data_IF_410109941782
#
_entry.id   IF_410109941782
#
_cell.length_a   1.000
_cell.length_b   1.000
_cell.length_c   1.000
_cell.angle_alpha   90.00
_cell.angle_beta   90.00
_cell.angle_gamma   90.00
#
_symmetry.space_group_name_H-M   'P 1'
#
loop_
_entity.id
_entity.type
_entity.pdbx_description
1 polymer ?
#
# COMPACT_ATOMS: atom_id res chain seq x y z
N UNK A 1 25.68 36.72 -0.47
CA UNK A 1 26.45 35.59 -1.37
C UNK A 1 24.96 34.86 -1.48
N UNK A 2 23.89 34.42 -2.53
CA UNK A 2 22.96 33.82 -2.48
C UNK A 2 23.32 32.30 -2.15
N UNK A 3 23.20 31.59 -1.31
CA UNK A 3 22.99 30.30 -1.75
C UNK A 3 22.32 29.57 -2.91
N UNK A 4 22.42 29.33 -3.22
CA UNK A 4 21.45 28.93 -4.92
C UNK A 4 20.85 27.07 -4.63
N UNK A 5 20.03 27.23 -4.19
CA UNK A 5 19.60 25.72 -3.66
C UNK A 5 19.31 24.81 -4.91
N UNK A 6 20.06 24.00 -4.69
CA UNK A 6 20.40 22.94 -5.52
C UNK A 6 18.85 22.19 -5.68
N UNK A 7 18.04 22.17 -7.44
CA UNK A 7 17.19 21.69 -7.33
C UNK A 7 16.62 20.77 -7.84
N UNK A 8 16.64 19.49 -7.33
CA UNK A 8 16.36 17.87 -8.49
C UNK A 8 15.49 18.39 -9.55
N UNK A 9 15.32 16.99 -10.33
CA UNK A 9 14.02 16.87 -11.15
C UNK A 9 12.79 16.91 -10.77
N UNK A 10 12.41 16.70 -9.80
CA UNK A 10 11.13 16.98 -8.95
C UNK A 10 10.58 18.18 -7.95
N UNK A 11 9.74 18.90 -8.51
CA UNK A 11 8.99 20.10 -8.57
C UNK A 11 8.75 20.18 -6.79
N UNK A 12 7.92 18.64 -6.54
CA UNK A 12 7.40 19.33 -5.69
C UNK A 12 8.75 18.14 -4.32
N UNK A 13 9.76 18.10 -4.65
CA UNK A 13 11.11 18.10 -3.39
C UNK A 13 11.10 19.40 -2.74
N UNK A 14 11.30 19.04 -1.70
CA UNK A 14 11.74 20.23 -0.52
C UNK A 14 13.14 20.36 -0.55
N UNK A 15 13.97 19.09 -0.83
CA UNK A 15 14.94 18.89 -0.18
C UNK A 15 16.20 19.71 -0.87
N UNK A 16 16.85 19.66 -0.18
CA UNK A 16 18.32 20.63 -0.77
C UNK A 16 19.06 20.15 -1.44
N UNK A 17 19.34 19.57 -2.69
CA UNK A 17 20.14 18.64 -3.73
C UNK A 17 19.61 18.90 -4.68
N UNK A 18 20.95 18.31 -5.63
CA UNK A 18 20.69 18.70 -7.30
C UNK A 18 20.60 17.23 -8.28
N UNK A 19 20.14 16.41 -7.11
CA UNK A 19 20.01 15.10 -8.09
C UNK A 19 18.91 14.62 -7.27
N UNK A 20 17.82 13.80 -7.78
CA UNK A 20 16.82 12.48 -6.70
C UNK A 20 17.46 11.29 -6.65
N UNK A 21 17.64 10.44 -5.72
CA UNK A 21 17.70 8.87 -5.91
C UNK A 21 16.86 8.18 -5.53
N UNK A 22 16.67 7.16 -6.88
CA UNK A 22 15.23 6.55 -6.23
C UNK A 22 15.77 5.41 -5.87
N UNK A 23 15.71 5.08 -4.82
CA UNK A 23 15.87 3.73 -3.79
C UNK A 23 15.46 2.65 -4.50
N UNK A 24 14.25 2.46 -5.66
CA UNK A 24 13.20 1.44 -5.93
C UNK A 24 14.33 1.01 -7.39
N UNK A 25 14.54 1.85 -8.34
CA UNK A 25 15.05 1.82 -9.77
C UNK A 25 17.00 1.90 -9.60
N UNK A 26 16.94 2.54 -8.48
CA UNK A 26 18.39 2.35 -7.90
C UNK A 26 18.74 3.82 -8.91
N UNK A 27 17.66 4.36 -9.64
CA UNK A 27 18.17 5.47 -10.44
C UNK A 27 19.19 6.77 -9.34
N UNK A 28 20.17 7.41 -10.38
CA UNK A 28 20.65 8.74 -9.24
C UNK A 28 20.19 9.86 -9.25
N UNK A 29 19.32 10.17 -10.86
CA UNK A 29 18.76 10.93 -10.98
C UNK A 29 17.48 11.38 -11.38
N UNK A 30 17.02 10.51 -10.53
CA UNK A 30 15.68 10.48 -10.74
C UNK A 30 14.46 11.36 -11.00
N UNK A 31 13.14 11.24 -11.83
CA UNK A 31 12.19 12.48 -11.91
C UNK A 31 11.29 11.93 -11.27
N UNK A 32 11.06 11.05 -10.25
CA UNK A 32 10.28 10.63 -9.56
C UNK A 32 9.95 10.06 -8.14
N UNK A 33 9.71 10.31 -6.94
CA UNK A 33 9.76 10.05 -5.61
C UNK A 33 9.85 8.42 -5.56
N UNK A 34 10.43 7.34 -4.72
CA UNK A 34 10.21 6.26 -4.85
C UNK A 34 9.21 5.42 -4.41
N UNK A 35 7.88 6.07 -3.64
CA UNK A 35 6.52 5.72 -3.83
C UNK A 35 6.18 5.85 -5.39
N UNK A 36 6.32 6.73 -6.26
CA UNK A 36 5.80 6.90 -7.75
C UNK A 36 6.19 5.88 -8.52
N UNK A 37 7.71 5.43 -8.21
CA UNK A 37 8.25 4.30 -9.31
C UNK A 37 7.49 3.19 -9.74
N UNK A 38 7.62 2.87 -11.19
CA UNK A 38 6.64 2.23 -11.20
C UNK A 38 7.65 0.94 -11.27
N UNK A 39 8.90 0.65 -11.00
CA UNK A 39 9.64 -0.78 -11.20
C UNK A 39 9.11 -1.33 -9.63
N UNK A 40 8.26 -0.86 -8.79
CA UNK A 40 7.62 -1.39 -7.48
C UNK A 40 6.51 -2.50 -7.70
N UNK A 41 6.08 -3.55 -7.20
CA UNK A 41 5.33 -4.62 -7.35
C UNK A 41 3.99 -4.51 -6.70
N UNK A 42 2.82 -4.91 -7.00
CA UNK A 42 1.63 -4.70 -7.20
C UNK A 42 1.48 -6.14 -5.87
N UNK A 43 1.30 -5.39 -4.90
CA UNK A 43 0.36 -5.95 -3.79
C UNK A 43 -0.82 -5.58 -2.95
N UNK A 44 -1.61 -6.78 -2.32
CA UNK A 44 -3.00 -6.12 -1.47
C UNK A 44 -2.82 -6.45 -0.21
N UNK A 45 -3.51 -5.06 0.12
CA UNK A 45 -3.47 -5.16 1.89
C UNK A 45 -5.03 -4.98 2.27
N UNK A 46 -5.31 -6.15 2.77
CA UNK A 46 -6.97 -6.54 3.05
C UNK A 46 -7.30 -5.91 4.24
N UNK A 47 -8.37 -4.82 4.54
CA UNK A 47 -8.75 -4.79 6.11
C UNK A 47 -10.61 -4.19 6.42
N UNK A 48 -10.93 -3.77 7.30
CA UNK A 48 -12.20 -3.78 7.39
C UNK A 48 -12.88 -2.02 6.65
N UNK A 49 -14.30 -2.61 6.35
CA UNK A 49 -14.76 -0.98 5.45
C UNK A 49 -14.21 0.46 6.79
N UNK A 50 -14.38 0.16 7.70
CA UNK A 50 -14.18 1.28 8.83
C UNK A 50 -13.19 2.01 8.72
N UNK A 51 -11.97 1.32 8.35
CA UNK A 51 -10.09 1.85 8.16
C UNK A 51 -10.16 2.55 6.88
N UNK A 52 -11.27 2.52 6.01
CA UNK A 52 -10.94 3.18 4.78
C UNK A 52 -10.62 4.47 4.90
N UNK A 53 -11.71 5.02 5.76
CA UNK A 53 -11.34 6.73 5.96
C UNK A 53 -10.18 6.97 6.65
N UNK A 54 -9.64 6.35 7.73
CA UNK A 54 -8.53 6.43 7.89
C UNK A 54 -7.39 5.93 6.83
N UNK A 55 -7.18 5.13 6.41
CA UNK A 55 -6.24 4.89 5.42
C UNK A 55 -6.06 6.13 4.21
N UNK A 56 -6.92 6.22 3.75
CA UNK A 56 -7.40 7.42 2.70
C UNK A 56 -6.90 8.77 3.70
N UNK A 57 -6.76 8.95 5.07
CA UNK A 57 -6.56 10.48 5.23
C UNK A 57 -5.32 10.15 5.31
N UNK A 58 -4.60 8.78 6.36
CA UNK A 58 -3.46 8.85 6.94
C UNK A 58 -2.08 7.76 6.03
N UNK A 59 -2.54 7.41 5.09
CA UNK A 59 -1.99 5.37 4.39
C UNK A 59 -1.78 4.85 5.44
N UNK A 60 -1.20 3.77 4.79
CA UNK A 60 -1.55 2.64 5.51
C UNK A 60 -0.10 2.31 6.62
N UNK A 61 -0.24 2.27 7.70
CA UNK A 61 0.04 1.81 9.17
C UNK A 61 0.86 0.94 9.53
N UNK A 62 2.58 0.83 9.77
CA UNK A 62 2.66 -0.56 9.83
C UNK A 62 2.20 -0.86 11.69
N UNK A 63 1.68 -2.36 11.64
CA UNK A 63 1.07 -3.22 12.48
C UNK A 63 2.71 -3.53 13.91
N UNK A 64 2.45 -2.86 15.06
CA UNK A 64 3.46 -3.28 16.17
C UNK A 64 4.04 -4.72 16.30
N UNK A 65 3.32 -5.67 15.46
CA UNK A 65 3.29 -7.25 15.87
C UNK A 65 2.73 -7.90 14.49
N UNK A 66 3.58 -8.56 14.32
CA UNK A 66 2.96 -9.98 12.93
C UNK A 66 4.15 -10.82 12.83
N UNK A 67 3.31 -11.62 12.20
CA UNK A 67 4.50 -13.45 11.92
C UNK A 67 5.92 -13.09 11.45
N UNK A 68 6.22 -12.35 10.42
CA UNK A 68 7.40 -12.06 9.78
C UNK A 68 8.03 -11.01 10.84
N UNK A 69 7.51 -9.79 11.12
CA UNK A 69 7.65 -8.76 11.90
C UNK A 69 7.01 -7.74 12.11
N UNK A 70 7.08 -6.49 12.88
CA UNK A 70 6.41 -5.35 12.60
C UNK A 70 6.25 -4.56 11.62
N UNK A 71 5.22 -4.12 10.79
CA UNK A 71 5.27 -3.69 9.58
C UNK A 71 3.61 -3.76 8.83
N UNK A 72 3.80 -3.07 8.17
CA UNK A 72 2.25 -2.86 7.17
C UNK A 72 2.64 -4.55 5.92
N UNK A 73 1.28 -5.43 6.26
CA UNK A 73 1.32 -7.07 5.65
C UNK A 73 0.30 -6.84 3.96
N UNK A 74 0.96 -7.30 3.38
CA UNK A 74 0.63 -7.74 1.82
C UNK A 74 1.14 -8.54 1.52
N UNK A 75 -0.46 -9.22 0.24
CA UNK A 75 0.03 -10.67 -0.12
C UNK A 75 -0.84 -10.64 -1.54
N UNK A 76 -1.13 -11.37 -1.93
CA UNK A 76 -2.20 -11.44 -3.81
C UNK A 76 -3.09 -10.74 -3.18
N UNK A 77 -3.99 -10.55 -4.35
CA UNK A 77 -5.60 -10.30 -3.94
C UNK A 77 -6.30 -11.01 -3.26
N UNK A 78 -6.47 -12.52 -4.01
CA UNK A 78 -7.09 -13.16 -3.70
C UNK A 78 -6.88 -13.75 -1.86
N UNK A 79 -6.13 -14.29 -1.54
CA UNK A 79 -5.49 -13.92 -0.34
C UNK A 79 -5.91 -12.96 0.61
N UNK A 80 -5.73 -11.65 -0.17
CA UNK A 80 -6.02 -10.49 1.04
C UNK A 80 -7.55 -10.29 1.07
N UNK A 81 -8.45 -11.13 0.05
CA UNK A 81 -9.74 -11.23 0.53
C UNK A 81 -10.15 -12.02 1.76
N UNK A 82 -9.63 -12.86 1.14
CA UNK A 82 -9.50 -14.72 2.76
C UNK A 82 -10.00 -14.56 3.90
N UNK A 83 -8.53 -13.36 3.64
CA UNK A 83 -7.45 -13.36 5.39
C UNK A 83 -8.46 -11.87 5.73
N UNK A 84 -9.52 -10.95 4.71
CA UNK A 84 -9.90 -9.94 5.09
C UNK A 84 -11.65 -10.63 5.60
N UNK A 85 -12.02 -11.22 5.05
CA UNK A 85 -13.11 -11.63 5.55
C UNK A 85 -13.10 -12.57 6.57
N UNK A 86 -12.27 -13.81 6.51
CA UNK A 86 -12.04 -14.26 8.37
C UNK A 86 -11.61 -13.00 9.35
N UNK A 87 -11.14 -11.90 9.45
CA UNK A 87 -10.94 -11.02 10.17
C UNK A 87 -11.76 -10.18 10.48
N UNK A 88 -13.08 -9.95 9.55
CA UNK A 88 -14.06 -8.85 9.14
C UNK A 88 -15.40 -8.71 10.34
N UNK A 89 -15.72 -9.93 10.79
CA UNK A 89 -16.51 -9.83 11.79
C UNK A 89 -17.97 -9.56 10.74
N UNK A 90 -18.29 -9.87 9.57
CA UNK A 90 -19.36 -9.62 8.90
C UNK A 90 -19.87 -8.10 8.71
N UNK A 91 -19.28 -6.75 8.62
CA UNK A 91 -19.19 -5.39 8.43
C UNK A 91 -18.90 -5.32 6.91
N UNK A 92 -18.90 -6.32 6.13
CA UNK A 92 -17.29 -5.87 4.86
C UNK A 92 -15.99 -5.67 5.00
N UNK A 93 -15.29 -5.95 4.34
CA UNK A 93 -13.86 -5.63 3.89
C UNK A 93 -13.65 -4.82 2.81
N UNK A 94 -12.37 -4.58 3.03
CA UNK A 94 -12.28 -3.22 2.27
C UNK A 94 -10.26 -3.87 1.53
N UNK A 95 -10.14 -4.25 0.11
CA UNK A 95 -9.08 -4.32 -0.11
C UNK A 95 -8.50 -3.49 -1.06
N UNK A 96 -7.29 -2.65 -0.37
CA UNK A 96 -6.19 -1.65 -0.89
C UNK A 96 -5.67 -2.27 -1.91
N UNK A 97 -5.35 -2.13 -3.00
CA UNK A 97 -4.25 -2.55 -4.18
C UNK A 97 -2.65 -1.41 -3.95
N UNK A 98 -1.83 -1.71 -3.67
CA UNK A 98 -0.75 -0.76 -3.96
C UNK A 98 0.37 -1.18 -4.69
N UNK A 99 0.99 -0.42 -4.90
CA UNK A 99 2.39 -0.87 -5.90
C UNK A 99 3.41 -0.61 -4.59
N UNK A 100 4.24 -1.50 -4.30
CA UNK A 100 5.18 -1.60 -2.97
C UNK A 100 6.98 -1.78 -3.42
N UNK A 101 7.00 -1.18 -2.84
CA UNK A 101 8.67 -1.64 -2.74
C UNK A 101 9.47 -2.22 -2.13
N UNK A 102 9.30 -3.55 -2.59
CA UNK A 102 9.93 -4.70 -1.66
C UNK A 102 11.98 -4.88 -1.46
N UNK A 103 12.47 -3.71 -1.47
CA UNK A 103 13.78 -4.06 -1.44
C UNK A 103 14.53 -4.76 0.22
N UNK A 104 14.84 -5.20 0.29
CA UNK A 104 15.30 -6.37 1.12
C UNK A 104 15.83 -5.47 2.27
N UNK A 105 16.16 -4.28 2.27
CA UNK A 105 16.33 -3.54 3.98
C UNK A 105 15.12 -2.94 4.57
N UNK A 106 13.77 -3.15 3.42
CA UNK A 106 12.67 -2.58 4.09
C UNK A 106 11.17 -3.34 3.92
N UNK A 107 11.57 -4.20 3.32
CA UNK A 107 10.35 -5.74 3.06
C UNK A 107 11.06 -6.82 3.45
N UNK A 108 10.34 -7.35 5.03
CA UNK A 108 10.72 -8.78 4.76
C UNK A 108 9.80 -9.51 4.03
N UNK A 109 9.94 -10.30 3.52
CA UNK A 109 8.98 -11.70 3.11
C UNK A 109 9.09 -12.85 3.46
N UNK A 110 7.79 -14.11 3.47
CA UNK A 110 7.95 -15.11 4.33
C UNK A 110 6.98 -15.82 3.29
N UNK A 111 6.99 -17.01 3.28
CA UNK A 111 5.92 -18.26 2.86
C UNK A 111 4.84 -18.32 4.33
N UNK A 112 3.60 -18.07 4.13
CA UNK A 112 2.93 -18.38 5.02
C UNK A 112 2.52 -19.62 5.35
N UNK A 113 2.18 -20.92 6.39
CA UNK A 113 1.76 -21.55 6.06
C UNK A 113 0.62 -21.87 5.96
N UNK A 114 -0.10 -22.99 5.38
CA UNK A 114 -1.76 -23.03 5.56
C UNK A 114 -2.57 -22.47 6.74
N UNK A 115 -3.22 -21.24 6.31
CA UNK A 115 -4.05 -20.85 7.77
C UNK A 115 -5.07 -21.65 7.33
N UNK A 116 -5.07 -22.39 8.50
CA UNK A 116 -6.10 -23.38 8.60
C UNK A 116 -7.71 -22.66 9.03
N UNK A 117 -8.28 -23.03 7.92
CA UNK A 117 -9.86 -22.80 7.82
C UNK A 117 -9.80 -20.84 7.09
N UNK A 118 -9.01 -20.82 6.83
CA UNK A 118 -8.81 -19.70 5.67
C UNK A 118 -8.43 -19.54 4.69
N UNK A 119 -7.05 -20.19 4.26
CA UNK A 119 -6.00 -20.28 3.01
C UNK A 119 -6.57 -21.94 2.50
N UNK A 120 -6.59 -22.48 1.65
CA UNK A 120 -6.41 -23.98 0.88
C UNK A 120 -4.62 -24.17 0.58
N UNK A 121 -3.52 -23.25 0.44
CA UNK A 121 -2.17 -23.48 -0.05
C UNK A 121 -1.56 -22.32 1.20
N UNK A 122 -0.11 -22.45 1.03
CA UNK A 122 0.43 -21.64 1.22
C UNK A 122 0.44 -20.61 0.88
N UNK A 123 0.51 -19.14 1.19
CA UNK A 123 0.76 -18.30 0.29
C UNK A 123 2.03 -17.27 0.54
N UNK A 124 2.53 -16.18 -0.62
CA UNK A 124 3.36 -15.43 0.12
C UNK A 124 2.73 -13.97 0.81
N UNK A 125 3.63 -13.80 1.85
CA UNK A 125 3.26 -12.54 2.75
C UNK A 125 4.67 -11.33 2.35
N UNK A 126 4.45 -10.60 2.35
CA UNK A 126 5.36 -8.99 2.39
C UNK A 126 5.39 -7.85 3.43
N UNK A 127 6.02 -8.28 4.13
CA UNK A 127 6.05 -7.26 5.66
C UNK A 127 6.79 -5.54 5.71
N UNK A 128 6.25 -5.19 5.21
CA UNK A 128 6.73 -3.66 4.53
C UNK A 128 7.00 -2.56 5.97
N UNK A 129 8.16 -2.42 6.25
CA UNK A 129 8.57 -1.69 7.38
C UNK A 129 8.35 -0.33 7.36
N UNK A 130 9.10 0.14 6.37
CA UNK A 130 8.74 1.86 5.83
C UNK A 130 7.34 1.95 5.03
N UNK A 131 6.63 3.05 5.69
CA UNK A 131 4.94 3.41 5.46
C UNK A 131 5.13 4.35 4.55
N UNK A 132 6.46 4.50 3.88
CA UNK A 132 6.74 5.46 2.74
C UNK A 132 7.23 5.23 1.34
N UNK A 133 7.09 3.46 1.65
CA UNK A 133 7.74 2.25 0.40
C UNK A 133 6.60 1.80 -0.40
N UNK A 134 5.34 2.26 -0.14
CA UNK A 134 4.21 2.10 -0.73
C UNK A 134 2.94 3.14 -1.16
N UNK A 135 2.26 2.93 -2.32
CA UNK A 135 1.62 3.85 -3.00
C UNK A 135 0.30 2.96 -2.94
N UNK A 136 -0.89 3.74 -2.60
CA UNK A 136 -2.32 3.23 -2.36
C UNK A 136 -2.73 3.67 -3.78
N UNK A 137 -2.62 2.52 -4.97
CA UNK A 137 -3.27 2.81 -6.09
C UNK A 137 -4.71 2.68 -5.62
N UNK A 138 -5.67 1.99 -5.36
CA UNK A 138 -6.84 2.00 -5.26
C UNK A 138 -6.94 0.96 -4.17
N UNK A 139 -8.89 1.14 -3.86
CA UNK A 139 -9.53 -0.10 -3.28
C UNK A 139 -10.48 -0.51 -3.89
N UNK A 140 -10.94 -2.00 -3.02
CA UNK A 140 -12.41 -2.70 -3.18
C UNK A 140 -12.64 -2.48 -1.94
N UNK A 141 -14.34 -2.65 -1.79
CA UNK A 141 -15.41 -2.79 -0.90
C UNK A 141 -15.81 -3.62 -1.38
N UNK A 142 -16.24 -5.29 -0.70
CA UNK A 142 -16.77 -6.10 -0.34
C UNK A 142 -17.51 -7.08 0.73
N UNK A 143 -18.56 -6.70 0.23
CA UNK A 143 -19.65 -7.34 1.41
C UNK A 143 -19.87 -6.25 2.18
N UNK A 144 -19.72 -4.82 1.75
CA UNK A 144 -20.31 -3.76 2.80
C UNK A 144 -20.36 -2.62 1.91
N UNK A 145 -20.77 -1.38 2.87
CA UNK A 145 -21.05 -0.21 2.17
C UNK A 145 -20.41 1.17 2.33
N UNK A 146 -19.71 1.99 1.70
CA UNK A 146 -18.54 3.04 1.99
C UNK A 146 -19.25 4.45 1.87
N UNK A 147 -19.58 5.21 2.57
CA UNK A 147 -20.25 6.33 2.57
C UNK A 147 -19.58 7.40 2.26
N UNK A 148 -18.15 8.01 1.78
CA UNK A 148 -17.76 9.46 2.01
C UNK A 148 -17.04 9.60 0.89
N UNK A 149 -16.25 10.87 1.01
CA UNK A 149 -15.61 11.23 -0.33
C UNK A 149 -14.05 10.56 -0.68
N UNK A 150 -13.81 10.05 -1.25
CA UNK A 150 -13.12 9.14 -1.43
C UNK A 150 -12.03 10.38 -2.40
N UNK A 151 -10.78 10.83 -1.91
CA UNK A 151 -9.70 11.26 -2.44
C UNK A 151 -8.33 10.53 -2.60
N UNK A 152 -7.70 9.55 -3.32
CA UNK A 152 -7.03 9.48 -3.86
C UNK A 152 -6.57 10.26 -5.32
N UNK A 153 -5.34 11.43 -5.01
CA UNK A 153 -5.12 11.96 -6.16
C UNK A 153 -4.12 11.56 -7.27
N UNK A 154 -4.05 10.01 -6.98
CA UNK A 154 -2.88 9.31 -7.61
C UNK A 154 -3.46 7.91 -7.65
N UNK A 155 -4.63 7.28 -7.16
CA UNK A 155 -4.83 6.13 -7.26
C UNK A 155 -6.44 6.34 -8.21
N UNK A 156 -6.79 4.94 -8.62
CA UNK A 156 -7.54 4.12 -9.23
C UNK A 156 -8.66 3.89 -8.10
N UNK A 157 -9.97 4.32 -8.25
CA UNK A 157 -11.23 3.57 -7.42
C UNK A 157 -11.45 2.88 -8.67
N UNK A 158 -11.54 1.28 -8.49
CA UNK A 158 -12.40 0.29 -8.90
C UNK A 158 -13.58 0.05 -8.15
N UNK A 159 -14.63 0.00 -8.77
CA UNK A 159 -15.96 0.03 -8.17
C UNK A 159 -16.60 -0.95 -8.61
N UNK A 160 -16.61 -2.51 -8.42
CA UNK A 160 -17.34 -3.88 -8.48
C UNK A 160 -19.08 -3.46 -7.81
N UNK A 161 -20.00 -3.03 -8.44
CA UNK A 161 -20.84 -3.31 -7.80
C UNK A 161 -21.86 -1.91 -7.77
N UNK A 162 -23.25 -2.38 -7.32
CA UNK A 162 -24.04 -0.30 -7.72
C UNK A 162 -23.27 0.83 -7.18
N UNK A 163 -23.28 2.03 -7.43
CA UNK A 163 -23.14 3.21 -6.89
C UNK A 163 -24.13 3.70 -6.73
N UNK A 164 -24.51 4.46 -5.31
CA UNK A 164 -25.53 5.35 -5.34
C UNK A 164 -25.16 6.89 -5.85
N UNK A 165 -25.40 7.31 -6.70
CA UNK A 165 -25.15 8.78 -6.92
C UNK A 165 -26.78 9.31 -6.38
N UNK A 166 -25.83 10.36 -5.60
CA UNK A 166 -27.37 11.35 -5.08
C UNK A 166 -27.68 12.23 -6.55
#
# INVERSE_FOLDING_TARGET
>A
MENSKKKCKISACSDNHAKHYCRVCKDKDSDHFARDCTQGIILYHGTRVSFIKSIIANGLQPSKHGRLDSGIYFTDRDTAILISKHRGQGTGVAVFKCRVNTDEQSCVEGTHPVWKGVTTSTFQEWCLKDPLKHRIMGFEVIDGEFEDAVNLPRGEIIVNGSTMSN
#
